data_IF_054806327132
#
_entry.id   IF_054806327132
#
_cell.length_a   1.000
_cell.length_b   1.000
_cell.length_c   1.000
_cell.angle_alpha   90.00
_cell.angle_beta   90.00
_cell.angle_gamma   90.00
#
_symmetry.space_group_name_H-M   'P 1'
#
loop_
_entity.id
_entity.type
_entity.pdbx_description
1 polymer ?
#
# COMPACT_ATOMS: atom_id res chain seq x y z
N UNK A 1 -24.22 15.87 2.04
CA UNK A 1 -23.66 16.57 2.96
C UNK A 1 -22.52 15.47 3.69
N UNK A 2 -20.74 16.42 3.42
CA UNK A 2 -19.68 15.78 3.45
C UNK A 2 -19.77 15.30 5.30
N UNK A 3 -19.00 13.94 4.93
CA UNK A 3 -18.89 13.57 6.34
C UNK A 3 -17.92 13.89 7.52
N UNK A 4 -16.40 13.65 6.17
CA UNK A 4 -15.10 14.25 6.67
C UNK A 4 -13.97 14.39 5.68
N UNK A 5 -13.13 14.70 5.31
CA UNK A 5 -11.92 14.89 4.10
C UNK A 5 -10.81 14.27 4.94
N UNK A 6 -9.77 13.66 4.44
CA UNK A 6 -8.48 13.21 4.53
C UNK A 6 -7.79 13.26 3.64
N UNK A 7 -6.22 13.67 3.60
CA UNK A 7 -4.89 13.33 2.63
C UNK A 7 -4.09 12.80 3.72
N UNK A 8 -2.93 11.79 2.59
CA UNK A 8 -1.75 11.15 3.33
C UNK A 8 -0.78 11.43 2.06
N UNK A 9 0.14 11.24 2.58
CA UNK A 9 1.60 12.01 1.19
C UNK A 9 2.03 10.37 1.92
N UNK A 10 2.59 9.26 0.82
CA UNK A 10 3.44 8.43 1.23
C UNK A 10 4.60 8.42 0.35
N UNK A 11 5.80 8.09 0.90
CA UNK A 11 6.93 7.87 -0.01
C UNK A 11 6.94 6.62 -0.54
N UNK A 12 7.35 6.24 -1.88
CA UNK A 12 6.94 4.51 -2.11
C UNK A 12 8.21 3.97 -1.79
N UNK A 13 9.42 4.65 -1.55
CA UNK A 13 10.75 4.07 -1.18
C UNK A 13 10.58 3.49 0.03
N UNK A 14 9.84 3.71 1.02
CA UNK A 14 9.58 3.88 2.49
C UNK A 14 8.96 2.37 2.58
N UNK A 15 7.96 2.43 1.18
CA UNK A 15 7.15 1.32 1.51
C UNK A 15 7.45 0.01 0.89
N UNK A 16 8.71 0.01 0.03
CA UNK A 16 9.13 -0.75 -0.88
C UNK A 16 10.26 -1.06 0.14
N UNK A 17 10.97 -0.36 1.24
CA UNK A 17 12.55 -1.12 1.99
C UNK A 17 10.77 -1.44 3.05
N UNK A 18 10.14 -1.31 4.11
CA UNK A 18 9.24 -2.05 4.93
C UNK A 18 8.91 -3.87 3.89
N UNK A 19 8.50 -3.53 2.79
CA UNK A 19 7.93 -4.89 2.09
C UNK A 19 9.62 -5.91 2.19
N UNK A 20 10.85 -5.02 1.62
CA UNK A 20 11.97 -5.53 1.74
C UNK A 20 12.75 -6.22 2.93
N UNK A 21 12.26 -5.73 3.86
CA UNK A 21 12.22 -6.19 5.49
C UNK A 21 11.54 -6.89 6.26
N UNK A 22 10.26 -7.24 6.02
CA UNK A 22 9.30 -7.76 6.59
C UNK A 22 8.43 -8.43 5.65
N UNK A 23 8.66 -8.61 4.67
CA UNK A 23 8.28 -9.25 3.60
C UNK A 23 6.72 -9.71 3.58
N UNK A 24 6.07 -10.91 3.51
CA UNK A 24 5.43 -11.47 3.38
C UNK A 24 4.00 -11.22 4.97
N UNK A 25 4.80 -11.00 5.96
CA UNK A 25 3.89 -10.50 6.89
C UNK A 25 3.54 -8.82 6.87
N UNK A 26 4.54 -8.44 6.32
CA UNK A 26 3.77 -6.85 6.69
C UNK A 26 2.58 -7.31 4.82
N UNK A 27 2.87 -7.54 4.01
CA UNK A 27 1.85 -7.61 3.31
C UNK A 27 0.30 -8.05 3.58
N UNK A 28 0.45 -8.99 4.41
CA UNK A 28 -0.92 -10.03 4.71
C UNK A 28 -1.49 -9.03 5.82
N UNK A 29 -0.46 -8.71 6.64
CA UNK A 29 -1.07 -7.53 7.87
C UNK A 29 -2.15 -6.49 7.20
N UNK A 30 -1.43 -6.11 6.19
CA UNK A 30 -2.11 -4.67 5.52
C UNK A 30 -2.99 -4.40 4.61
N UNK A 31 -2.62 -5.50 3.46
CA UNK A 31 -3.51 -5.49 2.18
C UNK A 31 -4.51 -6.64 2.03
N UNK A 32 -4.94 -6.77 1.79
CA UNK A 32 -5.72 -8.37 1.62
C UNK A 32 -5.75 -8.96 0.28
N UNK A 33 -6.01 -10.25 0.14
CA UNK A 33 -5.41 -11.54 -0.76
C UNK A 33 -5.53 -10.58 -2.21
N UNK A 34 -6.72 -10.14 -2.83
CA UNK A 34 -6.95 -9.30 -3.65
C UNK A 34 -6.08 -8.07 -3.64
N UNK A 35 -5.75 -7.65 -3.32
CA UNK A 35 -5.25 -6.38 -3.03
C UNK A 35 -3.43 -6.48 -3.59
N UNK A 36 -3.33 -7.89 -2.76
CA UNK A 36 -1.60 -8.56 -3.13
C UNK A 36 -1.50 -8.86 -4.36
N UNK A 37 -2.87 -10.11 -5.30
CA UNK A 37 -3.04 -10.41 -6.45
C UNK A 37 -2.87 -9.12 -7.63
N UNK A 38 -3.58 -7.81 -7.34
CA UNK A 38 -3.74 -6.41 -8.10
C UNK A 38 -2.44 -6.51 -7.88
N UNK A 39 -1.88 -5.82 -6.91
CA UNK A 39 -0.47 -5.18 -7.43
C UNK A 39 0.95 -6.15 -7.65
N UNK A 40 0.79 -7.18 -7.22
CA UNK A 40 1.88 -7.72 -8.12
C UNK A 40 1.96 -8.51 -9.64
N UNK A 41 0.65 -8.15 -10.29
CA UNK A 41 0.80 -8.33 -11.40
C UNK A 41 0.85 -7.11 -12.31
N UNK A 42 1.48 -6.41 -11.62
CA UNK A 42 2.33 -4.89 -12.12
C UNK A 42 3.61 -4.69 -12.17
N UNK A 43 4.25 -4.10 -13.01
CA UNK A 43 5.76 -3.90 -12.95
C UNK A 43 5.91 -3.04 -11.97
N UNK A 44 5.28 -2.04 -11.70
CA UNK A 44 5.33 -1.29 -10.80
C UNK A 44 4.19 -1.71 -9.25
N UNK A 45 4.38 -2.78 -9.05
CA UNK A 45 3.58 -2.90 -7.65
C UNK A 45 3.87 -2.05 -6.51
N UNK A 46 5.72 -2.09 -6.28
CA UNK A 46 5.79 -1.09 -5.02
C UNK A 46 4.86 0.19 -4.86
N UNK A 47 4.60 0.93 -6.00
CA UNK A 47 3.94 2.03 -6.02
C UNK A 47 2.27 1.82 -6.12
N UNK A 48 1.95 0.67 -6.68
CA UNK A 48 0.71 0.14 -5.74
C UNK A 48 0.27 0.06 -4.42
N UNK A 49 1.08 -0.54 -4.00
CA UNK A 49 1.21 -0.82 -2.86
C UNK A 49 1.19 0.76 -2.15
N UNK A 50 2.40 1.48 -2.19
CA UNK A 50 2.41 2.72 -1.34
C UNK A 50 1.27 4.04 -1.49
N UNK A 51 0.64 3.38 -3.21
CA UNK A 51 -0.65 4.63 -3.30
C UNK A 51 -1.82 3.93 -2.57
N UNK A 52 -1.93 2.82 -2.45
CA UNK A 52 -2.96 1.20 -1.42
C UNK A 52 -3.09 2.37 0.16
N UNK A 53 -1.79 2.25 0.45
CA UNK A 53 -1.04 2.79 1.89
C UNK A 53 -1.77 4.26 2.26
N UNK A 54 -1.75 4.88 1.43
CA UNK A 54 -2.10 6.14 1.38
C UNK A 54 -3.46 6.66 1.44
N UNK A 55 -3.94 5.36 0.67
CA UNK A 55 -5.48 5.89 0.64
C UNK A 55 -6.47 4.73 1.97
N UNK A 56 -5.38 4.29 2.64
CA UNK A 56 -5.60 3.50 3.64
C UNK A 56 -5.59 4.33 4.95
N UNK A 57 -4.48 5.62 5.11
CA UNK A 57 -4.09 6.31 6.13
C UNK A 57 -5.03 7.49 5.70
N UNK A 58 -5.53 8.08 5.09
CA UNK A 58 -6.28 9.17 4.35
C UNK A 58 -7.89 9.17 5.18
#
# INVERSE_FOLDING_TARGET
MIVGLGTDIVEVVRIGEMIERHGELFLQRVYTEQEIKYSQRHKQAIQHYAGRWAAKEA
#
